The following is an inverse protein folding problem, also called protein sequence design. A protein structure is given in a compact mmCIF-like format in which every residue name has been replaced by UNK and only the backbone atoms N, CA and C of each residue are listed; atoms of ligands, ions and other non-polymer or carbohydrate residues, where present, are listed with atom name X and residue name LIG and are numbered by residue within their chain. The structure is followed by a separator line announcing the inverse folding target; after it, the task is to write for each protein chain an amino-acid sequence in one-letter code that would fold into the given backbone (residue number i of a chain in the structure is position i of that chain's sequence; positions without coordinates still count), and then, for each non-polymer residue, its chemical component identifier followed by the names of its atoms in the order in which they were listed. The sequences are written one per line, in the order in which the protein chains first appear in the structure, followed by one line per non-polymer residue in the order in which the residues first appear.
data_IF_946161363553
#
_entry.id   IF_946161363553
#
_cell.length_a   1.000
_cell.length_b   1.000
_cell.length_c   1.000
_cell.angle_alpha   90.00
_cell.angle_beta   90.00
_cell.angle_gamma   90.00
#
_symmetry.space_group_name_H-M   'P 1'
#
loop_
_entity.id
_entity.type
_entity.pdbx_description
1 polymer ?
#
# COMPACT_ATOMS: atom_id res chain seq x y z
N UNK A 1 -18.65 13.64 0.47
CA UNK A 1 -17.16 13.44 0.22
C UNK A 1 -16.89 11.88 1.23
N UNK A 2 -16.12 11.03 1.14
CA UNK A 2 -15.93 9.94 2.36
C UNK A 2 -14.56 11.04 2.77
N UNK A 3 -14.53 11.39 4.09
CA UNK A 3 -13.47 11.67 4.87
C UNK A 3 -12.12 10.78 4.51
N UNK A 4 -10.91 11.68 5.11
CA UNK A 4 -9.71 10.96 5.02
C UNK A 4 -9.90 9.68 6.23
N UNK A 5 -9.80 9.66 7.23
CA UNK A 5 -10.33 8.79 8.09
C UNK A 5 -11.08 7.48 7.52
N UNK A 6 -12.31 7.94 7.08
CA UNK A 6 -13.17 6.87 6.04
C UNK A 6 -12.39 5.81 5.31
N UNK A 7 -11.30 6.45 4.14
CA UNK A 7 -10.78 6.11 3.20
C UNK A 7 -9.37 5.15 3.79
N UNK A 8 -8.84 5.71 5.29
CA UNK A 8 -8.15 4.67 5.31
C UNK A 8 -8.33 3.83 6.08
N UNK A 9 -9.68 3.68 7.07
CA UNK A 9 -10.28 2.42 7.43
C UNK A 9 -11.04 1.45 6.27
N UNK A 10 -10.80 2.02 4.98
CA UNK A 10 -11.06 1.37 4.14
C UNK A 10 -10.16 0.45 3.33
N UNK A 11 -9.11 1.06 3.28
CA UNK A 11 -7.83 0.98 2.95
C UNK A 11 -7.22 0.11 3.61
N UNK A 12 -8.00 -0.08 5.24
CA UNK A 12 -6.91 -0.68 6.31
C UNK A 12 -7.44 -2.49 5.93
N UNK A 13 -8.82 -2.51 5.40
CA UNK A 13 -9.60 -3.49 5.49
C UNK A 13 -8.80 -4.68 4.21
N UNK A 14 -8.17 -3.93 3.49
CA UNK A 14 -7.46 -4.54 2.26
C UNK A 14 -6.27 -5.68 2.42
N UNK A 15 -6.72 -6.38 1.45
CA UNK A 15 -5.09 -7.94 1.72
C UNK A 15 -4.03 -6.41 1.69
N UNK A 16 -2.96 -7.31 2.55
CA UNK A 16 -1.39 -6.46 2.59
C UNK A 16 -0.77 -6.09 0.97
N UNK A 17 -0.98 -7.14 0.22
CA UNK A 17 -0.63 -7.10 -1.34
C UNK A 17 -1.48 -6.11 -1.98
N UNK A 18 -3.16 -6.40 -1.51
CA UNK A 18 -3.80 -5.11 -2.94
C UNK A 18 -3.67 -3.65 -2.03
N UNK A 19 -2.92 -3.28 -0.78
CA UNK A 19 -2.36 -2.55 0.14
C UNK A 19 -1.10 -1.75 -1.05
N UNK A 20 -0.44 -2.49 -1.03
CA UNK A 20 0.90 -2.43 -1.66
C UNK A 20 0.99 -1.91 -3.26
N UNK A 21 -0.52 -2.86 -4.09
CA UNK A 21 -0.24 -2.08 -5.34
C UNK A 21 -1.35 -0.93 -5.12
N UNK A 22 -1.89 -0.37 -4.28
CA UNK A 22 -2.66 0.70 -4.23
C UNK A 22 -1.61 1.64 -4.06
N UNK A 23 -0.72 1.62 -3.01
CA UNK A 23 0.25 2.45 -2.51
C UNK A 23 1.50 2.64 -3.81
N UNK A 24 1.70 1.67 -4.66
CA UNK A 24 2.59 1.73 -5.73
C UNK A 24 1.67 2.65 -6.91
N UNK A 25 0.10 2.73 -7.11
CA UNK A 25 -0.46 3.26 -8.16
C UNK A 25 -0.86 5.04 -7.51
N UNK A 26 -0.89 4.66 -6.42
CA UNK A 26 -0.92 6.38 -5.65
C UNK A 26 0.16 7.29 -5.76
N UNK A 27 1.09 6.45 -5.78
CA UNK A 27 2.83 6.99 -5.93
C UNK A 27 2.84 7.19 -7.51
N UNK A 28 2.29 6.52 -8.32
CA UNK A 28 2.79 6.61 -9.59
C UNK A 28 1.77 7.86 -10.28
N UNK A 29 0.73 7.92 -10.07
CA UNK A 29 -0.46 8.64 -9.88
C UNK A 29 0.00 10.15 -9.94
N UNK A 30 0.30 11.51 -10.68
CA UNK A 30 0.54 12.48 -10.72
C UNK A 30 -0.27 13.77 -10.08
N UNK A 31 -1.82 12.72 -9.49
CA UNK A 31 -2.59 14.27 -8.51
C UNK A 31 -2.25 13.51 -7.73
N UNK A 32 -2.42 12.71 -7.02
CA UNK A 32 -2.83 11.66 -5.94
C UNK A 32 -1.32 11.85 -5.28
N UNK A 33 -0.03 11.74 -5.85
CA UNK A 33 0.95 11.78 -4.87
C UNK A 33 0.94 13.14 -4.41
N UNK A 34 0.34 14.14 -4.73
CA UNK A 34 0.47 15.80 -3.95
C UNK A 34 -0.05 15.33 -2.87
N UNK A 35 -0.79 14.42 -2.95
CA UNK A 35 -1.50 14.78 -1.39
C UNK A 35 -0.83 13.86 -0.21
N UNK A 36 0.05 14.83 0.46
CA UNK A 36 1.04 13.92 1.11
C UNK A 36 0.55 13.59 2.41
N UNK A 37 -0.64 14.15 2.86
CA UNK A 37 -1.20 13.85 3.89
C UNK A 37 -1.85 12.25 3.99
N UNK A 38 -2.78 12.09 2.98
CA UNK A 38 -3.22 10.54 2.40
C UNK A 38 -1.81 9.75 2.07
N UNK A 39 -0.90 10.33 1.61
CA UNK A 39 0.08 8.73 1.14
C UNK A 39 0.56 8.67 2.55
N UNK A 40 0.87 9.49 3.23
CA UNK A 40 1.41 8.83 4.09
C UNK A 40 0.56 8.49 5.58
N UNK A 41 -0.56 8.84 5.28
CA UNK A 41 -2.10 7.66 5.90
C UNK A 41 -1.83 6.52 5.29
N UNK A 42 -2.00 6.38 4.01
CA UNK A 42 -1.98 4.58 3.77
C UNK A 42 -0.71 4.23 3.90
N UNK A 43 0.02 4.74 3.83
CA UNK A 43 1.37 3.89 4.72
C UNK A 43 2.14 3.72 5.70
N UNK A 44 1.72 4.80 6.67
CA UNK A 44 1.39 4.05 8.03
C UNK A 44 0.04 3.51 8.24
N UNK A 45 -1.26 3.15 7.60
CA UNK A 45 -1.72 2.02 7.71
C UNK A 45 -1.25 0.43 7.49
N UNK A 46 -1.04 0.77 6.12
CA UNK A 46 0.45 -0.10 5.59
C UNK A 46 1.09 -0.82 6.42
N UNK A 47 1.87 -0.08 6.95
CA UNK A 47 2.86 -0.85 7.94
C UNK A 47 2.35 -1.07 9.17
N UNK A 48 1.29 -0.72 9.82
CA UNK A 48 0.82 -1.52 10.83
C UNK A 48 0.34 -2.66 11.05
N UNK A 49 -0.84 -2.69 9.56
CA UNK A 49 -1.22 -3.56 8.88
C UNK A 49 0.28 -5.41 8.74
N UNK A 50 0.89 -4.70 8.55
CA UNK A 50 2.32 -5.26 7.94
C UNK A 50 3.18 -5.79 9.33
N UNK A 51 3.12 -5.36 10.34
CA UNK A 51 3.50 -5.57 11.62
C UNK A 51 2.75 -6.63 12.48
N UNK A 52 1.49 -6.45 12.60
CA UNK A 52 0.59 -7.01 12.60
C UNK A 52 -0.03 -8.18 11.76
N UNK A 53 0.80 -8.48 10.74
CA UNK A 53 0.89 -9.50 9.75
C UNK A 53 0.82 -11.31 10.09
N UNK A 54 0.21 -12.05 10.29
CA UNK A 54 0.82 -13.29 10.07
C UNK A 54 2.18 -13.95 9.64
N UNK A 55 3.36 -14.32 9.61
CA UNK A 55 4.45 -15.06 9.00
C UNK A 55 4.22 -15.64 7.42
N UNK A 56 3.06 -16.17 7.42
CA UNK A 56 2.47 -16.50 5.53
C UNK A 56 2.20 -15.43 5.72
N UNK A 57 1.54 -14.15 5.85
CA UNK A 57 1.23 -13.44 5.28
C UNK A 57 2.09 -12.68 4.49
N UNK A 58 3.38 -12.22 5.70
CA UNK A 58 4.40 -11.66 5.48
C UNK A 58 5.29 -12.08 3.92
N UNK A 59 5.44 -13.64 4.64
CA UNK A 59 5.60 -14.06 3.09
C UNK A 59 5.04 -14.10 2.06
N UNK A 60 3.68 -13.98 1.83
CA UNK A 60 2.95 -13.78 0.86
C UNK A 60 3.39 -12.06 0.02
N UNK A 61 3.26 -11.22 1.29
CA UNK A 61 3.51 -9.98 0.76
C UNK A 61 4.81 -9.76 0.07
N UNK A 62 5.89 -10.33 0.80
CA UNK A 62 7.47 -10.33 -0.06
C UNK A 62 7.34 -10.61 -1.33
N UNK A 63 6.98 -11.70 -1.46
CA UNK A 63 6.73 -12.33 -2.72
C UNK A 63 5.85 -11.42 -3.93
N UNK A 64 4.58 -10.80 -3.53
CA UNK A 64 4.50 -9.74 -4.60
C UNK A 64 5.07 -8.86 -4.63
N UNK A 65 5.70 -8.19 -2.98
CA UNK A 65 7.26 -6.61 -3.58
C UNK A 65 8.04 -6.90 -4.83
N UNK A 66 8.19 -8.59 -4.48
CA UNK A 66 9.86 -8.80 -5.09
C UNK A 66 9.06 -8.71 -6.82
N UNK A 67 8.10 -9.02 -7.09
CA UNK A 67 7.52 -9.17 -8.14
C UNK A 67 6.83 -7.05 -8.70
N UNK A 68 6.88 -6.81 -8.01
CA UNK A 68 6.18 -5.34 -8.30
C UNK A 68 7.74 -4.57 -8.38
N UNK A 69 8.70 -4.71 -7.41
CA UNK A 69 9.70 -4.04 -7.67
C UNK A 69 10.76 -4.34 -8.86
N UNK A 70 10.57 -5.82 -9.03
CA UNK A 70 11.06 -6.58 -10.38
C UNK A 70 10.84 -6.04 -11.85
N UNK A 71 9.73 -5.41 -11.68
CA UNK A 71 9.27 -4.57 -13.02
C UNK A 71 10.08 -3.33 -13.73
N UNK A 72 11.40 -2.83 -13.04
CA UNK A 72 12.18 -1.83 -13.32
C UNK A 72 14.01 -2.08 -13.36
N UNK A 73 14.42 -3.48 -13.87
CA UNK A 73 15.53 -3.87 -14.06
C UNK A 73 15.67 -4.43 -15.73
N UNK A 74 14.76 -4.61 -16.51
CA UNK A 74 15.23 -5.44 -17.89
C UNK A 74 14.23 -4.17 -19.17
N UNK A 75 14.60 -2.41 -19.10
CA UNK A 75 14.19 -2.08 -19.77
C UNK A 75 15.10 -1.23 -20.46
#
# INVERSE_FOLDING_TARGET
MASLEQRLEAFRKLPLKAQLAFIAATRSNPILSQNQDYLEGIERVHAECLQAATPEQQATYAKARASLEGTNLDA
#
